data_IF_374412478784
#
_entry.id   IF_374412478784
#
_cell.length_a   1.000
_cell.length_b   1.000
_cell.length_c   1.000
_cell.angle_alpha   90.00
_cell.angle_beta   90.00
_cell.angle_gamma   90.00
#
_symmetry.space_group_name_H-M   'P 1'
#
loop_
_entity.id
_entity.type
_entity.pdbx_description
1 polymer ?
#
# COMPACT_ATOMS: atom_id res chain seq x y z
N UNK A 1 20.95 -13.59 -13.79
CA UNK A 1 21.27 -12.16 -12.59
C UNK A 1 19.41 -11.46 -13.30
N UNK A 2 18.49 -11.23 -12.52
CA UNK A 2 17.03 -10.79 -13.26
C UNK A 2 17.84 -9.35 -12.77
N UNK A 3 17.12 -8.56 -13.62
CA UNK A 3 17.77 -7.25 -14.27
C UNK A 3 16.48 -6.72 -12.79
N UNK A 4 17.43 -6.51 -11.56
CA UNK A 4 15.83 -5.97 -10.39
C UNK A 4 15.80 -4.10 -10.99
N UNK A 5 14.48 -3.93 -10.80
CA UNK A 5 13.77 -2.73 -11.28
C UNK A 5 14.21 -1.91 -10.12
N UNK A 6 14.77 -0.89 -11.26
CA UNK A 6 14.98 0.57 -9.78
C UNK A 6 14.19 1.34 -10.26
N UNK A 7 13.94 2.31 -8.95
CA UNK A 7 12.58 2.72 -8.31
C UNK A 7 12.46 3.89 -9.20
N UNK A 8 11.27 4.30 -10.15
CA UNK A 8 11.08 5.51 -10.83
C UNK A 8 11.54 6.77 -10.25
N UNK A 9 12.74 7.17 -10.92
CA UNK A 9 13.29 8.98 -10.82
C UNK A 9 12.48 10.05 -11.08
N UNK A 10 10.93 9.83 -12.13
CA UNK A 10 10.70 11.25 -12.42
C UNK A 10 8.82 10.38 -12.74
N UNK A 11 8.15 11.26 -12.66
CA UNK A 11 6.80 11.48 -13.49
C UNK A 11 6.50 10.60 -14.56
N UNK A 12 7.03 10.60 -15.42
CA UNK A 12 7.48 10.12 -16.74
C UNK A 12 7.01 8.87 -16.74
N UNK A 13 8.53 8.02 -16.09
CA UNK A 13 8.96 6.63 -16.10
C UNK A 13 7.84 6.49 -15.26
N UNK A 14 7.04 6.51 -14.46
CA UNK A 14 5.80 6.48 -13.68
C UNK A 14 4.63 5.92 -14.30
N UNK A 15 4.68 7.25 -15.07
CA UNK A 15 3.07 7.26 -15.88
C UNK A 15 3.55 6.22 -17.16
N UNK A 16 4.54 5.59 -17.98
CA UNK A 16 5.14 4.38 -18.23
C UNK A 16 5.26 2.95 -18.13
N UNK A 17 5.37 2.89 -16.28
CA UNK A 17 4.89 2.00 -15.84
C UNK A 17 3.20 1.50 -15.12
N UNK A 18 2.57 2.37 -14.99
CA UNK A 18 0.76 2.56 -15.20
C UNK A 18 0.66 2.28 -16.69
N UNK A 19 0.71 2.73 -17.67
CA UNK A 19 0.27 2.25 -19.06
C UNK A 19 1.01 0.59 -18.99
N UNK A 20 1.83 0.59 -19.03
CA UNK A 20 2.74 -0.67 -18.69
C UNK A 20 1.73 -1.64 -18.72
N UNK A 21 1.60 -1.31 -16.98
CA UNK A 21 0.26 -2.16 -16.02
C UNK A 21 -0.86 -2.72 -17.40
N UNK A 22 -1.74 -1.79 -17.78
CA UNK A 22 -2.68 -1.82 -18.15
C UNK A 22 -2.50 -2.10 -19.27
N UNK A 23 -1.73 -2.38 -20.19
CA UNK A 23 -1.30 -2.78 -21.42
C UNK A 23 -1.25 -4.60 -21.65
N UNK A 24 -0.69 -4.71 -20.47
CA UNK A 24 -0.12 -6.40 -20.38
C UNK A 24 -1.24 -7.18 -19.99
N UNK A 25 -2.23 -7.21 -20.37
CA UNK A 25 -3.39 -7.65 -20.02
C UNK A 25 -3.33 -9.11 -19.93
N UNK A 26 -2.98 -9.85 -20.87
CA UNK A 26 -3.24 -11.13 -20.81
C UNK A 26 -2.30 -11.88 -19.95
N UNK A 27 -1.12 -11.69 -19.38
CA UNK A 27 -0.19 -12.11 -19.17
C UNK A 27 -0.39 -12.74 -17.30
N UNK A 28 -1.03 -11.40 -16.49
CA UNK A 28 -1.20 -12.12 -15.35
C UNK A 28 -2.13 -12.91 -15.36
N UNK A 29 -2.12 -13.98 -15.17
CA UNK A 29 -2.85 -15.40 -14.22
C UNK A 29 -1.69 -14.78 -12.81
N UNK A 30 -2.37 -13.81 -11.83
CA UNK A 30 -2.44 -13.68 -10.74
C UNK A 30 -3.17 -15.09 -10.17
N UNK A 31 -1.78 -15.76 -9.23
CA UNK A 31 -2.15 -16.58 -8.08
C UNK A 31 -2.69 -15.58 -7.03
N UNK A 32 -3.76 -15.59 -6.37
CA UNK A 32 -4.63 -14.76 -6.24
C UNK A 32 -3.50 -14.38 -4.79
N UNK A 33 -3.22 -12.72 -4.85
CA UNK A 33 -2.33 -12.10 -3.77
C UNK A 33 -3.54 -12.17 -2.49
N UNK A 34 -3.01 -12.36 -1.74
CA UNK A 34 -3.82 -12.55 -0.42
C UNK A 34 -4.42 -11.89 0.05
N UNK A 35 -5.85 -11.94 0.04
CA UNK A 35 -7.12 -11.28 -0.71
C UNK A 35 -7.68 -10.94 1.21
N UNK A 36 -6.64 -11.13 2.15
CA UNK A 36 -6.73 -10.91 3.56
C UNK A 36 -6.75 -9.96 4.11
N UNK A 37 -5.93 -8.79 3.51
CA UNK A 37 -5.62 -7.53 4.05
C UNK A 37 -7.22 -6.75 4.57
N UNK A 38 -7.78 -6.73 4.04
CA UNK A 38 -9.17 -5.93 3.93
C UNK A 38 -10.58 -6.70 4.23
N UNK A 39 -10.65 -8.10 3.93
CA UNK A 39 -11.57 -9.37 4.58
C UNK A 39 -11.61 -9.65 5.76
N UNK A 40 -11.06 -8.89 6.13
CA UNK A 40 -11.14 -9.63 7.93
C UNK A 40 -12.64 -8.64 8.40
N UNK A 41 -13.00 -7.76 7.79
CA UNK A 41 -14.39 -7.60 8.10
C UNK A 41 -15.60 -7.93 7.38
N UNK A 42 -16.00 -9.13 6.33
CA UNK A 42 -16.06 -9.55 5.70
C UNK A 42 -17.00 -10.88 6.00
N UNK A 43 -17.97 -11.35 6.03
CA UNK A 43 -18.24 -12.50 6.54
C UNK A 43 -17.73 -13.37 5.01
N UNK A 44 -17.59 -14.91 5.02
CA UNK A 44 -17.34 -15.80 4.66
C UNK A 44 -18.83 -16.12 3.20
N UNK A 45 -19.58 -15.87 3.39
CA UNK A 45 -20.04 -15.41 2.44
C UNK A 45 -19.98 -14.39 1.39
N UNK A 46 -19.95 -13.10 2.08
CA UNK A 46 -19.76 -11.84 0.93
C UNK A 46 -18.16 -12.35 0.28
N UNK A 47 -16.99 -13.02 0.95
CA UNK A 47 -15.72 -13.74 0.38
C UNK A 47 -16.49 -14.43 -1.17
N UNK A 48 -17.30 -15.49 -1.14
CA UNK A 48 -17.98 -16.01 -1.46
C UNK A 48 -18.25 -15.40 -3.10
N UNK A 49 -19.14 -14.24 -2.62
CA UNK A 49 -19.94 -13.35 -3.61
C UNK A 49 -18.55 -13.08 -4.07
N UNK A 50 -17.92 -12.47 -3.76
CA UNK A 50 -16.77 -11.47 -4.32
C UNK A 50 -16.03 -12.28 -5.12
N UNK A 51 -15.87 -13.74 -4.79
CA UNK A 51 -14.96 -14.78 -6.15
C UNK A 51 -15.76 -15.09 -7.15
N UNK A 52 -17.04 -15.03 -7.33
CA UNK A 52 -18.22 -15.25 -8.87
C UNK A 52 -17.05 -14.37 -9.65
N UNK A 53 -17.17 -14.74 -11.04
CA UNK A 53 -17.11 -14.61 -12.36
C UNK A 53 -17.79 -13.06 -12.80
N UNK A 54 -18.16 -12.40 -12.50
CA UNK A 54 -20.22 -11.83 -12.75
C UNK A 54 -19.58 -11.26 -14.63
N UNK A 55 -18.28 -10.72 -14.58
CA UNK A 55 -18.81 -10.08 -16.24
C UNK A 55 -16.93 -10.10 -17.18
N UNK A 56 -16.79 -10.28 -18.05
CA UNK A 56 -15.77 -10.11 -18.74
C UNK A 56 -15.70 -8.75 -19.04
N UNK A 57 -15.48 -7.81 -18.21
CA UNK A 57 -15.01 -6.29 -18.32
C UNK A 57 -13.60 -6.10 -18.20
N UNK A 58 -12.78 -6.03 -19.37
CA UNK A 58 -11.97 -5.38 -18.84
C UNK A 58 -11.37 -4.18 -18.08
N UNK A 59 -10.02 -4.25 -17.23
CA UNK A 59 -10.41 -3.24 -16.28
C UNK A 59 -9.92 -1.58 -16.67
N UNK A 60 -9.04 -1.51 -17.85
CA UNK A 60 -9.37 -0.22 -18.14
C UNK A 60 -10.49 0.46 -18.61
N UNK A 61 -11.51 -0.80 -19.28
CA UNK A 61 -12.60 -0.68 -19.81
C UNK A 61 -13.53 0.07 -18.96
N UNK A 62 -13.86 -0.82 -17.54
CA UNK A 62 -14.66 -0.09 -16.64
C UNK A 62 -14.27 1.27 -16.16
N UNK A 63 -12.51 1.48 -15.66
CA UNK A 63 -12.06 2.47 -14.92
C UNK A 63 -12.55 3.91 -16.21
N UNK A 64 -12.41 3.40 -17.32
CA UNK A 64 -12.65 5.06 -18.37
C UNK A 64 -14.44 4.80 -18.26
N UNK A 65 -14.95 3.88 -17.84
CA UNK A 65 -16.30 3.57 -18.14
C UNK A 65 -16.95 4.68 -16.67
N UNK A 66 -16.13 4.17 -15.48
CA UNK A 66 -16.36 5.19 -14.77
C UNK A 66 -15.93 6.20 -14.60
N UNK A 67 -14.76 6.79 -15.09
CA UNK A 67 -14.49 8.22 -15.22
C UNK A 67 -15.51 8.73 -16.38
N UNK A 68 -16.15 8.48 -17.00
CA UNK A 68 -16.92 9.46 -18.15
C UNK A 68 -18.56 9.03 -17.50
N UNK A 69 -18.76 8.24 -16.61
CA UNK A 69 -19.82 8.61 -15.89
C UNK A 69 -19.87 9.81 -14.94
N UNK A 70 -18.47 10.08 -14.20
CA UNK A 70 -18.27 11.48 -13.11
C UNK A 70 -18.11 12.54 -13.96
N UNK A 71 -19.26 13.00 -13.80
CA UNK A 71 -19.25 14.41 -14.85
C UNK A 71 -18.97 15.69 -14.09
N UNK A 72 -18.71 15.68 -12.53
CA UNK A 72 -18.98 16.86 -11.89
C UNK A 72 -17.51 16.52 -11.31
N UNK A 73 -16.68 15.70 -11.89
CA UNK A 73 -15.40 15.41 -10.94
C UNK A 73 -14.13 14.86 -12.17
N UNK A 74 -13.23 14.22 -10.96
CA UNK A 74 -12.60 13.29 -11.83
C UNK A 74 -12.25 11.86 -10.90
N UNK A 75 -11.39 10.99 -11.71
CA UNK A 75 -11.17 9.47 -10.75
C UNK A 75 -9.74 9.34 -11.08
N UNK A 76 -9.08 8.87 -9.68
CA UNK A 76 -7.64 9.18 -9.49
C UNK A 76 -7.22 7.89 -9.07
N UNK A 77 -6.36 7.04 -8.77
CA UNK A 77 -5.48 5.87 -8.70
C UNK A 77 -5.40 6.35 -7.51
N UNK A 78 -4.51 5.64 -6.37
CA UNK A 78 -4.02 6.00 -5.46
C UNK A 78 -3.21 5.28 -4.46
N UNK A 79 -2.38 5.68 -4.03
CA UNK A 79 -1.48 4.95 -3.12
C UNK A 79 -0.74 3.48 -3.42
N UNK A 80 -1.28 1.98 -3.12
CA UNK A 80 -0.88 1.39 -3.46
C UNK A 80 -0.12 0.56 -4.71
N UNK A 81 -0.61 0.66 -5.61
CA UNK A 81 -1.15 0.82 -7.25
C UNK A 81 0.02 1.31 -7.81
N UNK A 82 0.34 2.78 -7.59
CA UNK A 82 1.73 3.79 -7.84
C UNK A 82 2.51 3.57 -7.20
N UNK A 83 2.89 3.05 -6.10
CA UNK A 83 4.23 3.12 -5.10
C UNK A 83 4.67 1.34 -5.66
N UNK A 84 4.34 0.77 -5.89
CA UNK A 84 4.43 -0.84 -6.49
C UNK A 84 5.14 -0.76 -7.59
N UNK A 85 4.31 0.40 -8.83
CA UNK A 85 4.78 0.54 -9.88
C UNK A 85 5.62 1.37 -9.95
N UNK A 86 5.87 2.32 -8.84
CA UNK A 86 7.03 3.02 -8.93
C UNK A 86 8.21 2.49 -8.43
N UNK A 87 8.06 1.74 -7.01
CA UNK A 87 9.41 0.52 -6.54
C UNK A 87 9.75 -0.52 -7.86
N UNK A 88 8.87 -0.76 -8.06
CA UNK A 88 9.16 -2.55 -8.60
C UNK A 88 9.07 -2.86 -10.74
N UNK A 89 8.07 -1.49 -10.73
CA UNK A 89 7.70 -1.70 -12.01
C UNK A 89 6.52 -2.98 -11.86
N UNK A 90 5.81 -2.74 -13.40
CA UNK A 90 4.43 -3.24 -13.80
C UNK A 90 4.16 -5.41 -13.52
N UNK A 91 6.13 -5.82 -13.69
CA UNK A 91 6.15 -7.28 -13.53
C UNK A 91 6.44 -7.75 -12.22
N UNK A 92 6.25 -6.72 -11.35
CA UNK A 92 6.24 -7.11 -9.33
C UNK A 92 4.83 -6.61 -8.96
N UNK A 93 4.13 -5.85 -10.26
CA UNK A 93 2.92 -5.60 -9.68
C UNK A 93 2.18 -6.70 -8.24
N UNK A 94 1.51 -6.31 -7.37
CA UNK A 94 1.13 -7.28 -6.50
C UNK A 94 -0.25 -6.45 -5.45
N UNK A 95 -0.55 -5.66 -6.07
CA UNK A 95 -1.58 -4.50 -5.23
C UNK A 95 -2.68 -4.58 -5.24
N UNK A 96 -3.72 -4.36 -4.74
CA UNK A 96 -5.53 -4.01 -4.82
C UNK A 96 -5.25 -2.40 -5.77
N UNK A 97 -6.06 -2.40 -6.52
CA UNK A 97 -6.31 -0.94 -7.21
C UNK A 97 -7.25 -0.22 -6.68
N UNK A 98 -6.88 0.81 -5.66
CA UNK A 98 -7.45 2.32 -4.91
C UNK A 98 -8.16 3.17 -5.61
N UNK A 99 -9.08 3.25 -6.15
CA UNK A 99 -10.00 4.39 -7.12
C UNK A 99 -10.59 5.12 -6.08
N UNK A 100 -10.15 6.52 -6.39
CA UNK A 100 -11.07 7.79 -5.59
C UNK A 100 -11.76 8.40 -6.78
N UNK A 101 -12.91 9.24 -6.04
CA UNK A 101 -13.50 10.10 -6.94
C UNK A 101 -13.60 10.88 -5.81
N UNK A 102 -13.06 11.98 -7.03
CA UNK A 102 -13.26 13.47 -6.73
C UNK A 102 -14.41 14.33 -6.96
N UNK A 103 -15.32 14.01 -6.58
CA UNK A 103 -16.72 14.23 -7.22
C UNK A 103 -17.91 12.94 -6.24
N UNK A 104 -19.29 13.43 -7.15
CA UNK A 104 -20.40 12.75 -6.37
C UNK A 104 -20.09 10.73 -6.74
N UNK A 105 -19.86 10.08 -6.09
CA UNK A 105 -19.78 8.28 -5.91
C UNK A 105 -20.87 8.05 -6.69
N UNK A 106 -22.25 8.39 -5.99
CA UNK A 106 -23.79 8.09 -6.40
C UNK A 106 -24.12 7.53 -7.79
N UNK A 107 -23.50 8.45 -8.49
CA UNK A 107 -23.72 8.02 -9.93
C UNK A 107 -22.96 6.56 -10.41
N UNK A 108 -22.12 6.16 -9.77
CA UNK A 108 -21.65 5.07 -10.15
C UNK A 108 -22.22 3.57 -9.20
N UNK A 109 -22.95 4.06 -8.62
CA UNK A 109 -23.39 3.16 -7.19
C UNK A 109 -24.37 1.81 -8.12
N UNK A 110 -24.99 2.23 -9.18
CA UNK A 110 -25.62 1.25 -10.05
C UNK A 110 -25.09 0.56 -10.86
N UNK A 111 -23.97 1.07 -11.17
CA UNK A 111 -22.67 0.14 -12.00
C UNK A 111 -21.88 -0.31 -11.01
N UNK A 112 -21.50 -0.26 -9.68
CA UNK A 112 -20.98 -0.89 -8.85
C UNK A 112 -21.95 -1.87 -8.45
N UNK A 113 -23.05 -1.86 -7.91
CA UNK A 113 -24.05 -2.70 -7.44
C UNK A 113 -24.12 -3.77 -8.66
N UNK A 114 -24.12 -3.51 -9.87
CA UNK A 114 -24.66 -4.59 -11.41
C UNK A 114 -22.86 -5.71 -11.49
N UNK A 115 -21.95 -4.87 -11.02
CA UNK A 115 -20.23 -5.77 -10.78
C UNK A 115 -20.04 -6.28 -9.28
N UNK A 116 -21.69 -6.37 -8.88
CA UNK A 116 -21.56 -7.28 -7.35
C UNK A 116 -20.43 -6.93 -6.14
N UNK A 117 -20.22 -5.18 -6.49
CA UNK A 117 -19.55 -4.70 -5.32
C UNK A 117 -20.32 -4.38 -4.02
N UNK A 118 -19.24 -4.48 -2.92
CA UNK A 118 -19.51 -4.62 -1.77
C UNK A 118 -19.26 -3.78 -1.16
N UNK A 119 -20.39 -2.91 -0.22
CA UNK A 119 -20.12 -1.78 0.78
C UNK A 119 -19.42 -2.05 1.90
N UNK A 120 -17.96 -1.54 1.99
CA UNK A 120 -17.58 -1.60 3.26
C UNK A 120 -18.09 -0.39 4.41
N UNK A 121 -17.46 -0.88 5.28
CA UNK A 121 -18.17 0.21 6.86
C UNK A 121 -17.72 1.69 6.96
N UNK A 122 -16.29 2.00 5.66
CA UNK A 122 -16.10 3.45 5.72
C UNK A 122 -17.42 4.08 4.51
N UNK A 123 -17.91 3.54 3.57
CA UNK A 123 -18.77 3.83 3.28
C UNK A 123 -18.47 4.14 1.14
N UNK A 124 -17.37 2.78 1.36
CA UNK A 124 -16.53 2.51 -0.23
C UNK A 124 -17.17 1.49 -0.84
N UNK A 125 -16.94 1.41 -1.59
CA UNK A 125 -17.14 -0.14 -2.30
C UNK A 125 -15.95 -1.26 -2.71
N UNK A 126 -16.31 -2.47 -2.54
CA UNK A 126 -14.72 -3.45 -3.05
C UNK A 126 -15.63 -4.60 -3.93
N UNK A 127 -15.47 -4.74 -5.24
CA UNK A 127 -15.34 -5.20 -6.40
C UNK A 127 -14.01 -6.13 -6.98
N UNK A 128 -14.72 -7.02 -7.74
CA UNK A 128 -13.28 -7.87 -8.66
C UNK A 128 -13.53 -7.40 -10.44
N UNK A 129 -13.09 -6.75 -10.80
CA UNK A 129 -12.94 -6.81 -12.00
C UNK A 129 -11.65 -7.70 -12.87
N UNK A 130 -12.24 -8.81 -13.66
CA UNK A 130 -11.11 -10.11 -13.73
C UNK A 130 -10.66 -10.56 -12.50
N UNK A 131 -9.27 -10.69 -12.68
CA UNK A 131 -8.76 -10.80 -10.99
C UNK A 131 -8.11 -9.81 -10.37
N UNK A 132 -8.74 -8.68 -10.82
CA UNK A 132 -8.29 -7.53 -9.76
C UNK A 132 -9.14 -7.04 -8.80
N UNK A 133 -8.73 -7.00 -7.62
CA UNK A 133 -9.27 -6.43 -6.52
C UNK A 133 -9.08 -4.81 -6.88
N UNK A 134 -10.13 -4.41 -6.40
CA UNK A 134 -10.40 -2.87 -6.48
C UNK A 134 -11.61 -2.52 -5.74
N UNK A 135 -11.29 -1.22 -4.79
CA UNK A 135 -11.34 -0.34 -3.84
C UNK A 135 -11.55 0.99 -4.44
N UNK A 136 -13.44 1.06 -4.21
CA UNK A 136 -13.54 2.74 -4.89
C UNK A 136 -14.29 3.15 -4.02
N UNK A 137 -14.06 4.57 -3.44
CA UNK A 137 -14.42 5.46 -2.84
C UNK A 137 -14.43 6.87 -3.06
N UNK A 138 -15.60 7.56 -2.66
CA UNK A 138 -15.61 9.56 -2.74
C UNK A 138 -14.17 9.78 -1.39
N UNK A 139 -13.65 10.63 -2.45
CA UNK A 139 -12.33 11.12 -1.39
C UNK A 139 -12.91 12.12 -0.17
N UNK A 140 -13.63 12.79 -0.01
CA UNK A 140 -13.98 13.65 1.06
C UNK A 140 -14.61 12.33 1.94
N UNK A 141 -14.72 11.36 1.91
CA UNK A 141 -15.64 10.16 2.63
C UNK A 141 -14.53 9.08 3.23
N UNK A 142 -13.08 9.51 3.10
CA UNK A 142 -11.54 9.06 3.70
C UNK A 142 -11.96 9.00 5.04
N UNK A 143 -11.57 7.91 5.32
CA UNK A 143 -11.40 7.97 7.24
C UNK A 143 -10.65 9.46 7.79
N UNK A 144 -9.69 9.40 7.30
CA UNK A 144 -8.95 10.12 8.18
C UNK A 144 -9.55 11.50 7.99
N UNK A 145 -10.35 11.98 6.77
CA UNK A 145 -10.97 13.04 6.85
C UNK A 145 -12.10 13.12 7.58
N UNK A 146 -12.86 11.85 7.80
CA UNK A 146 -14.36 11.95 8.20
C UNK A 146 -14.06 12.07 9.73
N UNK A 147 -13.18 11.38 10.38
CA UNK A 147 -12.37 11.49 11.43
C UNK A 147 -11.54 12.82 12.25
N UNK A 148 -11.85 13.83 11.34
CA UNK A 148 -11.13 14.84 11.52
C UNK A 148 -9.65 14.97 11.66
N UNK A 149 -8.86 14.28 11.50
CA UNK A 149 -7.43 13.90 11.82
C UNK A 149 -6.85 15.07 10.21
N UNK A 150 -7.41 14.98 9.24
CA UNK A 150 -6.84 15.84 7.80
C UNK A 150 -7.92 16.74 7.23
N UNK A 151 -7.94 18.03 7.18
CA UNK A 151 -9.05 18.73 6.15
C UNK A 151 -9.06 18.53 4.98
N UNK A 152 -10.50 18.36 4.30
CA UNK A 152 -10.51 18.37 3.09
C UNK A 152 -10.79 19.63 2.54
N UNK A 153 -9.75 19.84 1.53
CA UNK A 153 -9.86 21.27 0.81
C UNK A 153 -9.50 20.87 -0.50
N UNK A 154 -9.83 19.59 -1.15
CA UNK A 154 -9.50 19.23 -2.67
C UNK A 154 -8.85 17.75 -2.33
N UNK A 155 -8.76 17.55 -4.09
CA UNK A 155 -8.39 16.11 -3.96
C UNK A 155 -6.76 15.74 -3.41
N UNK A 156 -5.49 16.92 -3.29
CA UNK A 156 -4.59 16.67 -2.71
C UNK A 156 -4.68 16.57 -1.01
N UNK A 157 -5.39 16.53 -0.70
CA UNK A 157 -5.86 16.32 0.92
C UNK A 157 -5.28 14.82 1.04
N UNK A 158 -5.39 14.26 -0.35
CA UNK A 158 -5.33 12.57 0.21
C UNK A 158 -3.69 11.90 0.36
N UNK A 159 -3.18 12.71 -0.05
CA UNK A 159 -1.95 12.70 0.50
C UNK A 159 -1.51 12.48 1.75
N UNK A 160 -2.11 13.59 2.68
CA UNK A 160 -1.94 13.91 4.24
C UNK A 160 -2.47 12.22 4.88
N UNK A 161 -3.65 11.83 4.20
CA UNK A 161 -4.59 10.59 4.53
C UNK A 161 -3.34 9.08 4.60
N UNK A 162 -2.71 8.97 4.19
CA UNK A 162 -1.74 7.72 4.05
C UNK A 162 -1.54 7.59 5.90
N UNK A 163 -0.92 6.12 5.87
CA UNK A 163 0.12 5.67 7.19
C UNK A 163 1.61 6.40 6.45
N UNK A 164 2.54 5.81 5.10
CA UNK A 164 3.53 5.83 5.15
C UNK A 164 3.31 7.24 3.55
N UNK A 165 4.78 7.55 3.48
CA UNK A 165 5.07 8.69 2.54
C UNK A 165 5.11 7.76 1.17
N UNK A 166 5.38 6.56 1.28
CA UNK A 166 4.93 6.58 -0.49
C UNK A 166 3.95 6.26 -0.74
N UNK A 167 2.81 5.94 -0.14
CA UNK A 167 1.87 5.98 -0.79
C UNK A 167 0.64 7.03 -0.93
N UNK A 168 1.88 8.16 -0.40
CA UNK A 168 1.15 9.28 -0.70
C UNK A 168 1.05 10.10 -1.92
N UNK A 169 0.82 9.50 -3.29
CA UNK A 169 0.57 10.06 -4.30
C UNK A 169 -1.21 9.34 -5.00
N UNK A 170 -1.45 10.17 -6.10
CA UNK A 170 -2.49 10.13 -6.77
C UNK A 170 -2.17 10.31 -8.39
N UNK A 171 -2.99 9.65 -9.32
CA UNK A 171 -2.74 10.03 -10.60
C UNK A 171 -4.20 9.97 -11.06
N UNK A 172 -4.78 11.20 -11.44
CA UNK A 172 -5.61 11.58 -12.34
C UNK A 172 -6.03 10.34 -13.57
N UNK A 173 -6.72 9.92 -13.52
CA UNK A 173 -7.19 8.85 -14.66
C UNK A 173 -7.11 9.36 -16.18
N UNK A 174 -7.69 10.39 -16.35
CA UNK A 174 -7.80 11.31 -17.60
C UNK A 174 -6.63 12.07 -18.09
N UNK A 175 -6.20 12.72 -17.47
CA UNK A 175 -4.81 13.62 -17.23
C UNK A 175 -3.64 12.98 -16.82
N UNK A 176 -3.49 12.12 -16.74
CA UNK A 176 -2.23 11.00 -16.57
C UNK A 176 -1.50 12.02 -15.29
N UNK A 177 -1.86 13.47 -15.03
CA UNK A 177 -1.12 13.91 -13.80
C UNK A 177 -1.13 13.18 -12.56
N UNK A 178 -0.07 13.15 -12.28
CA UNK A 178 0.19 13.02 -10.33
C UNK A 178 0.03 14.12 -9.71
N UNK A 179 -0.34 13.88 -8.80
CA UNK A 179 -0.08 14.54 -7.10
C UNK A 179 0.62 13.85 -5.99
N UNK A 180 1.82 14.63 -5.91
CA UNK A 180 2.42 13.85 -4.61
C UNK A 180 3.11 14.79 -4.05
N UNK A 181 3.98 14.80 -2.87
CA UNK A 181 4.60 15.57 -2.59
C UNK A 181 5.96 15.90 -2.49
N UNK A 182 6.47 16.69 -2.77
CA UNK A 182 8.03 17.51 -3.82
C UNK A 182 9.12 16.64 -3.44
N UNK A 183 9.57 15.73 -1.77
CA UNK A 183 10.26 15.11 -2.05
C UNK A 183 10.33 13.50 -2.47
N UNK A 184 8.48 12.76 -2.71
CA UNK A 184 8.17 11.85 -3.43
C UNK A 184 9.12 10.71 -3.88
N UNK A 185 9.94 11.58 -5.26
CA UNK A 185 10.81 10.49 -5.69
C UNK A 185 12.15 10.57 -5.27
N UNK A 186 12.68 11.61 -4.42
CA UNK A 186 13.74 11.40 -3.56
C UNK A 186 13.65 10.36 -2.69
N UNK A 187 12.97 10.49 -1.76
CA UNK A 187 12.50 9.32 -0.44
C UNK A 187 12.26 7.91 -1.86
N UNK A 188 11.64 7.78 -2.18
CA UNK A 188 11.60 6.27 -3.37
C UNK A 188 13.16 5.83 -3.87
N UNK A 189 13.78 6.67 -3.96
CA UNK A 189 15.30 5.94 -4.65
C UNK A 189 15.99 6.10 -3.23
N UNK A 190 15.87 6.99 -2.39
CA UNK A 190 16.96 6.77 -1.01
C UNK A 190 16.44 5.95 -0.39
N UNK A 191 14.91 4.74 -0.70
CA UNK A 191 14.56 3.77 -0.02
C UNK A 191 13.80 4.75 1.67
N UNK A 192 13.88 5.46 1.74
CA UNK A 192 13.56 5.99 2.57
C UNK A 192 11.87 6.29 2.92
N UNK A 193 11.69 5.25 4.29
CA UNK A 193 10.00 5.11 4.44
C UNK A 193 9.90 6.18 5.84
N UNK A 194 8.75 6.68 5.76
CA UNK A 194 8.06 7.79 6.82
C UNK A 194 6.66 7.94 7.14
N UNK A 195 6.47 7.76 8.46
CA UNK A 195 5.08 7.57 8.61
C UNK A 195 4.32 9.01 8.78
N UNK A 196 3.51 9.12 7.82
CA UNK A 196 2.72 10.94 7.35
C UNK A 196 1.68 10.43 8.66
N UNK A 197 0.46 9.58 8.37
CA UNK A 197 -0.77 9.74 9.56
C UNK A 197 -0.30 8.97 10.56
N UNK A 198 0.06 9.00 11.75
CA UNK A 198 0.20 7.84 12.72
C UNK A 198 -1.09 7.44 13.32
N UNK A 199 -2.14 8.23 13.10
CA UNK A 199 -3.93 7.73 13.36
C UNK A 199 -4.17 6.44 12.61
N UNK A 200 -5.09 5.31 12.79
CA UNK A 200 -5.20 4.76 12.22
C UNK A 200 -6.69 3.66 13.18
N UNK A 201 -7.90 3.62 12.66
CA UNK A 201 -8.68 2.93 12.90
C UNK A 201 -8.39 1.25 13.43
N UNK A 202 -7.50 0.80 12.86
CA UNK A 202 -6.93 -0.72 13.19
C UNK A 202 -5.17 -0.51 13.70
N UNK A 203 -4.21 0.27 15.03
CA UNK A 203 -3.20 0.50 15.07
C UNK A 203 -2.48 -1.26 14.72
N UNK A 204 -3.02 -1.77 15.42
CA UNK A 204 -2.41 -3.46 15.57
C UNK A 204 -2.06 -3.29 13.52
N UNK A 205 -2.96 -3.56 13.26
CA UNK A 205 -2.97 -3.52 11.38
C UNK A 205 -2.17 -2.71 10.89
N UNK A 206 -1.70 -1.31 11.41
CA UNK A 206 -1.10 -0.47 10.59
C UNK A 206 0.30 -0.74 11.37
N UNK A 207 0.87 -1.07 12.14
CA UNK A 207 1.71 -1.71 12.84
C UNK A 207 2.63 -2.97 11.54
N UNK A 208 1.63 -3.96 11.92
CA UNK A 208 2.17 -5.15 11.34
C UNK A 208 2.43 -4.70 9.63
N UNK A 209 1.19 -3.58 8.82
CA UNK A 209 1.58 -2.97 7.68
C UNK A 209 2.71 -2.49 7.59
N UNK A 210 3.43 -1.45 8.45
CA UNK A 210 4.63 -0.66 8.48
C UNK A 210 6.09 -1.75 8.10
N UNK A 211 5.86 -2.85 9.14
CA UNK A 211 6.85 -3.73 9.65
C UNK A 211 6.82 -4.35 8.04
N UNK A 212 5.86 -5.11 7.90
CA UNK A 212 6.04 -5.71 6.43
C UNK A 212 6.29 -4.86 5.07
N UNK A 213 6.10 -3.47 5.18
CA UNK A 213 6.68 -2.59 4.33
C UNK A 213 8.34 -2.55 4.28
N UNK A 214 8.79 -2.29 5.53
CA UNK A 214 10.26 -2.11 5.99
C UNK A 214 11.01 -3.82 5.75
N UNK A 215 9.99 -4.94 5.74
CA UNK A 215 11.13 -6.25 5.18
C UNK A 215 10.96 -6.31 3.72
N UNK A 216 9.65 -6.24 3.41
CA UNK A 216 9.22 -6.11 2.16
C UNK A 216 9.34 -5.78 0.95
N UNK A 217 9.28 -4.49 0.94
CA UNK A 217 9.48 -3.30 -0.31
C UNK A 217 11.13 -3.01 -0.07
N UNK A 218 11.93 -3.44 0.64
CA UNK A 218 13.09 -2.74 0.73
C UNK A 218 13.65 -1.43 1.16
N UNK A 219 12.73 -1.40 2.14
CA UNK A 219 12.92 0.33 3.15
C UNK A 219 14.59 0.02 4.03
N UNK A 220 15.17 1.15 3.29
CA UNK A 220 16.90 1.13 4.15
C UNK A 220 16.83 2.17 4.88
N UNK A 221 16.03 3.26 4.49
CA UNK A 221 16.33 4.34 5.85
C UNK A 221 14.93 4.55 6.33
N UNK A 222 14.61 5.01 7.98
CA UNK A 222 13.38 5.23 8.42
C UNK A 222 13.69 6.28 9.06
N UNK A 223 12.67 7.79 9.39
CA UNK A 223 13.49 8.71 10.18
C UNK A 223 12.67 8.55 11.77
N UNK A 224 13.26 9.51 12.42
CA UNK A 224 13.16 9.32 14.22
C UNK A 224 12.13 9.23 14.63
N UNK A 225 11.23 10.29 13.83
CA UNK A 225 9.75 10.28 14.88
C UNK A 225 9.17 8.92 14.36
N UNK A 226 9.51 7.99 13.05
CA UNK A 226 8.83 6.70 12.58
C UNK A 226 9.56 5.71 13.36
N UNK A 227 10.62 5.86 13.74
CA UNK A 227 11.34 4.64 14.63
C UNK A 227 10.64 5.07 16.16
N UNK A 228 10.59 6.63 16.93
CA UNK A 228 9.69 6.44 18.32
C UNK A 228 8.29 6.09 18.31
N UNK A 229 7.69 6.01 17.02
CA UNK A 229 6.41 5.47 16.71
C UNK A 229 6.18 4.13 16.76
N UNK A 230 7.36 3.51 16.02
CA UNK A 230 7.02 2.57 16.35
C UNK A 230 7.69 1.44 17.31
N UNK A 231 8.79 1.78 18.35
CA UNK A 231 9.27 1.39 19.55
C UNK A 231 8.29 1.48 20.16
N UNK A 232 7.23 2.30 20.20
CA UNK A 232 6.16 2.57 21.48
C UNK A 232 5.60 1.57 21.24
N UNK A 233 4.75 1.65 19.29
CA UNK A 233 3.92 0.65 18.84
C UNK A 233 4.62 -1.28 19.62
N UNK A 234 6.15 -1.00 19.13
CA UNK A 234 6.12 -3.07 19.50
C UNK A 234 6.12 -3.04 21.09
N UNK A 235 6.18 -2.12 21.68
CA UNK A 235 6.23 -2.42 23.01
C UNK A 235 4.79 -2.27 23.86
N UNK A 236 4.07 -2.13 23.13
CA UNK A 236 2.68 -1.88 23.68
C UNK A 236 1.95 -3.54 22.83
N UNK A 237 2.28 -3.91 21.79
CA UNK A 237 1.91 -4.75 21.35
C UNK A 237 2.89 -5.99 21.50
N UNK A 238 2.61 -7.08 22.35
CA UNK A 238 3.92 -8.16 22.09
C UNK A 238 4.33 -9.10 20.99
N UNK A 239 5.30 -9.67 21.22
CA UNK A 239 5.81 -10.41 19.63
C UNK A 239 4.38 -11.39 18.79
N UNK A 240 3.73 -12.36 20.05
CA UNK A 240 2.90 -13.07 19.70
C UNK A 240 1.75 -12.52 19.26
N UNK A 241 1.28 -11.24 19.77
CA UNK A 241 0.15 -10.55 19.06
C UNK A 241 0.77 -10.35 17.69
N UNK A 242 1.95 -9.51 17.04
CA UNK A 242 2.00 -9.02 15.68
C UNK A 242 2.31 -10.33 14.76
N UNK A 243 2.78 -11.29 15.70
CA UNK A 243 3.18 -12.47 14.58
C UNK A 243 1.84 -13.21 14.34
N UNK A 244 0.71 -13.15 15.18
CA UNK A 244 -1.03 -13.81 15.42
C UNK A 244 -1.60 -12.84 14.11
N UNK A 245 -1.35 -11.58 14.49
CA UNK A 245 -2.22 -11.08 13.68
C UNK A 245 -1.62 -10.95 11.90
N UNK A 246 -0.02 -10.83 11.93
CA UNK A 246 0.59 -11.10 10.61
C UNK A 246 0.32 -12.30 9.51
N UNK A 247 -0.05 -13.64 10.72
CA UNK A 247 -0.23 -14.83 10.13
C UNK A 247 -1.99 -14.67 9.62
N UNK A 248 -2.81 -14.70 10.41
CA UNK A 248 -4.29 -14.35 10.85
C UNK A 248 -4.42 -13.12 9.14
N UNK A 249 -3.56 -12.26 9.09
CA UNK A 249 -4.09 -10.90 7.86
C UNK A 249 -3.09 -11.44 6.35
N UNK A 250 -2.29 -11.90 6.64
CA UNK A 250 -1.21 -12.24 5.17
C UNK A 250 -1.11 -13.64 4.70
N UNK A 251 -1.22 -14.73 6.15
CA UNK A 251 -1.15 -16.15 5.51
C UNK A 251 0.52 -16.50 5.42
N UNK A 252 0.92 -15.29 6.35
CA UNK A 252 2.66 -15.64 6.11
C UNK A 252 3.22 -14.50 7.08
N UNK A 253 4.15 -15.40 7.68
CA UNK A 253 5.49 -14.46 8.58
C UNK A 253 6.16 -13.94 7.85
N UNK A 254 6.62 -12.51 7.62
CA UNK A 254 7.86 -11.88 7.24
C UNK A 254 8.38 -10.94 8.42
N UNK A 255 7.68 -10.87 8.93
CA UNK A 255 8.29 -9.80 9.99
C UNK A 255 8.97 -10.02 11.14
N UNK A 256 10.44 -10.08 10.36
CA UNK A 256 11.97 -10.48 11.16
C UNK A 256 12.01 -10.06 12.43
N UNK A 257 12.31 -11.01 13.83
CA UNK A 257 12.41 -10.43 14.76
C UNK A 257 13.12 -10.04 15.34
N UNK A 258 14.13 -9.87 14.98
CA UNK A 258 15.09 -9.05 14.99
C UNK A 258 15.15 -7.20 14.77
N UNK A 259 14.45 -7.36 13.80
CA UNK A 259 13.64 -5.75 13.79
C UNK A 259 13.05 -5.38 14.88
N UNK A 260 11.90 -6.44 15.16
CA UNK A 260 11.34 -5.70 16.65
C UNK A 260 11.91 -5.98 18.28
N UNK A 261 12.82 -7.12 18.57
CA UNK A 261 14.03 -7.18 19.55
C UNK A 261 14.60 -5.31 19.06
N UNK A 262 15.14 -4.96 18.13
CA UNK A 262 15.65 -3.65 17.94
C UNK A 262 15.43 -2.77 17.98
N UNK A 263 13.28 -2.66 17.53
CA UNK A 263 13.01 -1.48 18.18
C UNK A 263 12.56 -1.20 19.91
N UNK A 264 12.63 -2.57 20.06
CA UNK A 264 12.27 -2.97 21.84
C UNK A 264 13.11 -2.25 22.26
N UNK A 265 14.60 -2.18 22.05
CA UNK A 265 15.74 -1.58 22.58
C UNK A 265 15.74 -0.19 22.31
N UNK A 266 15.44 -0.09 21.33
CA UNK A 266 15.25 1.88 20.94
C UNK A 266 14.78 2.50 22.33
N UNK A 267 15.71 3.23 22.93
CA UNK A 267 14.93 4.24 24.41
C UNK A 267 14.25 5.84 23.53
N UNK A 268 12.95 5.75 23.47
CA UNK A 268 12.21 6.71 22.98
C UNK A 268 12.66 8.40 23.66
N UNK A 269 13.41 8.56 24.77
CA UNK A 269 14.14 9.66 25.25
C UNK A 269 15.34 9.73 24.71
N UNK A 270 15.97 8.66 23.56
CA UNK A 270 17.63 8.72 23.48
C UNK A 270 17.44 10.27 21.94
N UNK A 271 18.31 10.62 22.11
CA UNK A 271 18.48 11.43 21.25
C UNK A 271 18.93 11.06 19.67
N UNK A 272 19.17 11.72 18.95
CA UNK A 272 18.96 11.16 17.30
C UNK A 272 20.61 10.06 17.09
N UNK A 273 21.67 10.81 17.53
CA UNK A 273 23.09 9.94 17.81
C UNK A 273 23.13 8.33 18.26
N UNK A 274 22.27 8.43 19.40
CA UNK A 274 22.17 7.06 20.55
C UNK A 274 21.53 6.09 19.05
N UNK A 275 20.20 6.62 18.87
CA UNK A 275 19.23 5.68 18.42
C UNK A 275 19.99 5.54 16.67
N UNK A 276 20.70 6.30 16.00
CA UNK A 276 21.18 5.69 14.62
C UNK A 276 22.69 5.05 15.57
N UNK A 277 23.41 5.03 16.44
CA UNK A 277 23.80 3.85 16.71
C UNK A 277 23.62 2.49 16.67
N UNK A 278 22.21 2.69 17.25
CA UNK A 278 21.69 1.16 17.71
C UNK A 278 21.28 0.65 16.25
N UNK A 279 20.94 1.67 15.31
CA UNK A 279 20.23 1.14 13.90
C UNK A 279 21.36 0.73 12.80
N UNK A 280 22.14 1.52 13.10
CA UNK A 280 23.71 1.71 12.39
C UNK A 280 24.75 0.88 12.79
N UNK A 281 25.23 -0.13 13.11
CA UNK A 281 26.09 -0.80 13.52
C UNK A 281 27.12 -1.22 12.75
N UNK A 282 28.20 -0.56 12.37
CA UNK A 282 29.39 -0.90 12.04
C UNK A 282 29.40 0.02 10.52
N UNK A 283 28.09 0.80 10.24
CA UNK A 283 28.75 1.40 8.89
C UNK A 283 27.34 1.20 8.19
N UNK A 284 26.71 -0.55 8.23
CA UNK A 284 26.10 -0.76 7.41
C UNK A 284 24.73 -0.78 8.44
N UNK A 285 23.74 -0.04 7.62
CA UNK A 285 22.30 0.06 8.13
C UNK A 285 22.34 -1.82 8.60
N UNK A 286 21.14 -1.57 9.66
CA UNK A 286 21.08 -3.33 10.33
C UNK A 286 19.82 -3.23 9.51
N UNK A 287 18.98 -2.41 8.86
CA UNK A 287 17.98 -2.54 8.02
C UNK A 287 18.65 -3.33 7.08
N UNK A 288 19.45 -3.08 6.12
CA UNK A 288 20.26 -3.27 5.31
C UNK A 288 20.97 -5.00 5.48
N UNK A 289 21.40 -4.90 6.53
CA UNK A 289 22.08 -6.42 7.16
C UNK A 289 21.28 -7.56 7.41
N UNK A 290 19.92 -7.08 7.38
CA UNK A 290 18.76 -7.61 7.35
C UNK A 290 17.92 -8.52 6.59
N UNK A 291 17.93 -7.10 5.70
CA UNK A 291 17.29 -7.71 4.37
C UNK A 291 18.29 -8.22 3.34
N UNK A 292 19.75 -8.02 3.83
CA UNK A 292 20.32 -8.57 2.56
C UNK A 292 20.39 -10.02 3.16
N UNK A 293 19.89 -10.66 4.19
CA UNK A 293 20.24 -11.65 4.87
C UNK A 293 19.05 -12.15 4.21
N UNK A 294 17.40 -11.72 4.17
CA UNK A 294 16.46 -12.31 4.42
C UNK A 294 16.35 -13.11 2.85
N UNK A 295 17.07 -12.10 1.82
CA UNK A 295 17.15 -12.39 0.34
C UNK A 295 17.84 -13.77 -0.17
N UNK A 296 19.04 -13.86 0.64
CA UNK A 296 19.71 -14.99 0.65
C UNK A 296 19.05 -16.75 0.86
N UNK A 297 18.39 -16.27 1.80
CA UNK A 297 17.66 -17.26 2.50
C UNK A 297 16.18 -17.90 1.48
N UNK A 298 15.42 -16.95 0.43
CA UNK A 298 15.11 -17.41 -1.03
C UNK A 298 15.52 -18.08 -1.69
N UNK A 299 16.91 -18.47 -1.70
CA UNK A 299 17.26 -19.74 -2.51
C UNK A 299 16.59 -20.63 -2.79
N UNK A 300 16.02 -21.11 -3.93
CA UNK A 300 15.20 -22.38 -3.73
C UNK A 300 16.35 -23.47 -4.08
N UNK A 301 15.84 -24.53 -2.90
CA UNK A 301 16.69 -25.84 -3.06
C UNK A 301 17.33 -26.20 -4.50
N UNK A 302 18.56 -26.17 -4.68
CA UNK A 302 18.72 -27.30 -5.81
C UNK A 302 17.86 -28.40 -5.84
N UNK A 303 17.47 -28.77 -6.48
CA UNK A 303 16.66 -30.22 -7.16
C UNK A 303 18.06 -30.78 -7.77
N UNK A 304 18.33 -31.91 -7.36
CA UNK A 304 19.59 -32.97 -8.10
C UNK A 304 18.71 -34.05 -8.86
#
# INVERSE_FOLDING_TARGET
MENKTLPAKTAQILRKRVKDLFKQRSCYKSSPSNPDQYLLDISDAEKQLLCSPLHSTDITEFINFCSDVITDGDIYLFGGIIRDLALFGPRAFNSDIDIVVDGDLTSLVPTLENHGAIKNKFGGYRLYIENWPIDIWQASETWAIKSGFVNYEGISSLINTTVLNWDAILMNWRTENFIFGEKYFQELQSRSLKIILAKNPNPLGMLVRILRHMCLKEAENIDMESVKYLSAAVKKYNHTQISTYEMESYGSQEINRKILDLLISVDTESNEEEIDKILFCDGESIIDSLIGQASLLKSPPNIH
#
